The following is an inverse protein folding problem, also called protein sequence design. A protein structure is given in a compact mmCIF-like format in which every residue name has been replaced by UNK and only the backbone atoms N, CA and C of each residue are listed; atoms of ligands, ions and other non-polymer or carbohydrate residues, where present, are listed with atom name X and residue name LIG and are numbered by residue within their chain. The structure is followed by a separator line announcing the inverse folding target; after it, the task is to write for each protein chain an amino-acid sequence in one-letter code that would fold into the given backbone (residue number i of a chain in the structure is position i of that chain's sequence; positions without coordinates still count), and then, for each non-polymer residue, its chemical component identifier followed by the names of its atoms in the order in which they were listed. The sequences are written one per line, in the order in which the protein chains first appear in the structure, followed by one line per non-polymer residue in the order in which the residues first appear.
data_IF_744182367144
#
_entry.id   IF_744182367144
#
_cell.length_a   1.000
_cell.length_b   1.000
_cell.length_c   1.000
_cell.angle_alpha   90.00
_cell.angle_beta   90.00
_cell.angle_gamma   90.00
#
_symmetry.space_group_name_H-M   'P 1'
#
loop_
_entity.id
_entity.type
_entity.pdbx_description
1 polymer ?
2 non-polymer ?
3 non-polymer ?
4 water ?
#
# COMPACT_ATOMS: atom_id res chain seq x y z
N UNK A 21 4.55 -27.40 12.05
CA UNK A 21 5.71 -26.68 11.50
C UNK A 21 6.06 -25.43 12.31
N UNK A 22 7.37 -25.21 12.46
CA UNK A 22 7.90 -24.10 13.23
C UNK A 22 9.16 -23.54 12.58
N UNK A 23 9.50 -22.29 12.88
CA UNK A 23 10.68 -21.66 12.33
C UNK A 23 11.48 -20.87 13.37
N UNK A 24 12.77 -20.69 13.11
CA UNK A 24 13.65 -19.96 14.02
C UNK A 24 14.18 -18.68 13.38
N UNK A 25 14.07 -17.58 14.11
CA UNK A 25 14.54 -16.29 13.62
C UNK A 25 15.33 -15.67 14.77
N UNK A 26 16.63 -15.51 14.55
CA UNK A 26 17.57 -14.92 15.50
C UNK A 26 17.47 -15.58 16.90
N UNK A 27 17.44 -16.92 16.90
CA UNK A 27 17.35 -17.72 18.12
C UNK A 27 15.97 -17.83 18.75
N UNK A 28 14.97 -17.18 18.16
CA UNK A 28 13.60 -17.20 18.67
C UNK A 28 12.75 -18.12 17.81
N UNK A 29 12.06 -19.07 18.46
CA UNK A 29 11.21 -20.07 17.82
C UNK A 29 9.77 -19.56 17.72
N UNK A 30 9.20 -19.72 16.52
CA UNK A 30 7.83 -19.34 16.20
C UNK A 30 7.12 -20.53 15.60
N UNK A 31 5.90 -20.78 16.04
CA UNK A 31 5.11 -21.85 15.47
C UNK A 31 4.18 -21.25 14.43
N UNK A 32 4.04 -21.91 13.30
CA UNK A 32 3.22 -21.40 12.20
C UNK A 32 1.78 -21.75 12.48
N UNK A 33 0.90 -20.75 12.45
CA UNK A 33 -0.54 -20.96 12.60
C UNK A 33 -1.14 -21.22 11.23
N UNK A 34 -0.84 -20.36 10.25
CA UNK A 34 -1.33 -20.48 8.87
C UNK A 34 -0.51 -19.56 7.96
N UNK A 35 -0.64 -19.77 6.65
CA UNK A 35 0.06 -18.94 5.70
C UNK A 35 -0.92 -17.89 5.21
N UNK A 36 -0.63 -16.63 5.53
CA UNK A 36 -1.49 -15.53 5.11
C UNK A 36 -1.47 -15.29 3.60
N UNK A 37 -0.28 -15.35 3.01
CA UNK A 37 -0.14 -15.12 1.59
C UNK A 37 1.15 -15.63 0.98
N UNK A 38 1.18 -15.71 -0.34
CA UNK A 38 2.36 -16.15 -1.06
C UNK A 38 2.59 -15.30 -2.30
N UNK A 39 3.80 -14.75 -2.43
CA UNK A 39 4.13 -13.97 -3.60
C UNK A 39 5.49 -14.38 -4.15
N UNK A 40 5.53 -14.82 -5.40
CA UNK A 40 6.81 -15.21 -5.96
C UNK A 40 7.45 -16.25 -5.08
N UNK A 41 8.68 -15.96 -4.66
CA UNK A 41 9.47 -16.83 -3.80
C UNK A 41 9.25 -16.46 -2.33
N UNK A 42 8.34 -15.53 -2.09
CA UNK A 42 8.04 -15.05 -0.74
C UNK A 42 6.70 -15.53 -0.18
N UNK A 43 6.69 -15.87 1.10
CA UNK A 43 5.49 -16.32 1.79
C UNK A 43 5.32 -15.59 3.12
N UNK A 44 4.08 -15.35 3.51
CA UNK A 44 3.80 -14.68 4.77
C UNK A 44 3.04 -15.63 5.68
N UNK A 45 3.52 -15.80 6.91
CA UNK A 45 2.89 -16.71 7.85
C UNK A 45 2.45 -16.04 9.13
N UNK A 46 1.27 -16.42 9.61
CA UNK A 46 0.79 -15.92 10.87
C UNK A 46 1.47 -16.85 11.85
N UNK A 47 2.17 -16.31 12.83
CA UNK A 47 2.90 -17.16 13.77
C UNK A 47 2.80 -16.73 15.22
N UNK A 48 3.15 -17.65 16.11
CA UNK A 48 3.15 -17.36 17.53
C UNK A 48 4.52 -17.58 18.12
N UNK A 49 4.92 -16.69 19.02
CA UNK A 49 6.19 -16.84 19.68
C UNK A 49 5.98 -17.76 20.88
N UNK A 50 7.00 -17.95 21.70
CA UNK A 50 6.90 -18.82 22.85
C UNK A 50 5.84 -18.35 23.83
N UNK A 51 5.69 -17.04 23.95
CA UNK A 51 4.72 -16.44 24.86
C UNK A 51 3.33 -16.42 24.28
N UNK A 52 3.18 -16.93 23.08
CA UNK A 52 1.88 -16.97 22.43
C UNK A 52 1.44 -15.66 21.81
N UNK A 53 2.37 -14.73 21.68
CA UNK A 53 2.08 -13.47 21.04
C UNK A 53 2.08 -13.67 19.54
N UNK A 54 1.17 -13.02 18.84
CA UNK A 54 1.03 -13.14 17.39
C UNK A 54 1.98 -12.21 16.61
N UNK A 55 2.46 -12.71 15.48
CA UNK A 55 3.33 -11.98 14.59
C UNK A 55 3.13 -12.52 13.19
N UNK A 56 3.62 -11.80 12.21
CA UNK A 56 3.57 -12.20 10.82
C UNK A 56 5.02 -12.38 10.44
N UNK A 57 5.39 -13.55 9.92
CA UNK A 57 6.75 -13.76 9.41
C UNK A 57 6.73 -13.81 7.91
N UNK A 58 7.53 -12.94 7.28
CA UNK A 58 7.67 -12.97 5.83
C UNK A 58 8.92 -13.84 5.52
N UNK A 59 8.71 -14.91 4.74
CA UNK A 59 9.75 -15.81 4.31
C UNK A 59 10.05 -15.56 2.83
N UNK A 60 11.33 -15.36 2.49
CA UNK A 60 11.83 -15.16 1.12
C UNK A 60 12.86 -16.21 0.83
N UNK A 61 12.58 -17.07 -0.18
CA UNK A 61 13.48 -18.12 -0.63
C UNK A 61 14.41 -17.52 -1.70
N UNK A 62 15.65 -17.18 -1.31
CA UNK A 62 16.62 -16.55 -2.20
C UNK A 62 17.35 -17.49 -3.17
N UNK A 63 17.09 -18.81 -3.09
CA UNK A 63 17.73 -19.86 -3.89
C UNK A 63 17.74 -19.58 -5.41
N UNK A 64 16.68 -18.95 -5.96
CA UNK A 64 16.59 -18.60 -7.38
C UNK A 64 16.55 -17.07 -7.65
N UNK A 65 17.07 -16.27 -6.70
CA UNK A 65 17.06 -14.80 -6.78
C UNK A 65 18.27 -14.19 -7.47
N UNK A 66 17.99 -13.24 -8.38
CA UNK A 66 18.98 -12.48 -9.15
C UNK A 66 19.51 -11.31 -8.31
N UNK A 67 20.77 -10.90 -8.55
CA UNK A 67 21.43 -9.79 -7.84
C UNK A 67 20.63 -8.48 -7.79
N UNK A 68 19.82 -8.21 -8.83
CA UNK A 68 18.95 -7.04 -8.90
C UNK A 68 17.85 -7.15 -7.85
N UNK A 69 17.05 -8.25 -7.87
CA UNK A 69 15.96 -8.51 -6.91
C UNK A 69 16.44 -8.81 -5.49
N UNK A 70 17.63 -9.39 -5.39
CA UNK A 70 18.21 -9.70 -4.10
C UNK A 70 18.50 -8.37 -3.44
N UNK A 71 19.02 -7.45 -4.25
CA UNK A 71 19.36 -6.11 -3.80
C UNK A 71 18.10 -5.35 -3.39
N UNK A 72 17.02 -5.55 -4.14
CA UNK A 72 15.77 -4.87 -3.85
C UNK A 72 15.28 -5.26 -2.47
N UNK A 73 15.41 -6.54 -2.13
CA UNK A 73 15.00 -7.01 -0.82
C UNK A 73 15.85 -6.37 0.27
N UNK A 74 17.15 -6.24 0.01
CA UNK A 74 18.08 -5.62 0.96
C UNK A 74 17.70 -4.15 1.18
N UNK A 75 17.36 -3.51 0.08
CA UNK A 75 16.95 -2.11 0.11
C UNK A 75 15.65 -1.93 0.86
N UNK A 76 14.69 -2.82 0.60
CA UNK A 76 13.39 -2.76 1.24
C UNK A 76 13.52 -2.97 2.75
N UNK A 77 14.33 -3.94 3.15
CA UNK A 77 14.54 -4.20 4.57
C UNK A 77 15.23 -3.02 5.25
N UNK A 78 16.21 -2.44 4.58
CA UNK A 78 16.93 -1.30 5.16
C UNK A 78 15.99 -0.11 5.39
N UNK A 79 15.18 0.23 4.39
CA UNK A 79 14.26 1.34 4.53
C UNK A 79 13.22 1.06 5.61
N UNK A 80 12.72 -0.17 5.65
CA UNK A 80 11.70 -0.54 6.62
C UNK A 80 12.26 -0.39 8.01
N UNK A 81 13.49 -0.84 8.21
CA UNK A 81 14.12 -0.74 9.51
C UNK A 81 14.35 0.73 9.87
N UNK A 82 14.79 1.50 8.88
CA UNK A 82 15.06 2.91 9.05
C UNK A 82 13.83 3.75 9.35
N UNK A 83 12.72 3.45 8.70
CA UNK A 83 11.49 4.21 8.85
C UNK A 83 10.66 3.85 10.08
N UNK A 84 11.07 2.81 10.82
CA UNK A 84 10.44 2.35 12.07
C UNK A 84 10.14 3.53 13.03
N UNK A 85 11.18 4.26 13.40
CA UNK A 85 11.09 5.39 14.32
C UNK A 85 10.26 6.56 13.83
N UNK A 86 10.38 6.86 12.54
CA UNK A 86 9.69 7.99 11.95
C UNK A 86 8.16 7.96 11.96
N UNK A 87 7.56 6.81 11.71
CA UNK A 87 6.11 6.73 11.75
C UNK A 87 5.54 5.43 12.30
N UNK A 88 4.39 5.54 12.95
CA UNK A 88 3.71 4.38 13.49
C UNK A 88 2.70 3.87 12.45
N UNK A 89 2.64 4.55 11.31
CA UNK A 89 1.76 4.20 10.21
C UNK A 89 2.45 3.22 9.27
N UNK A 90 3.68 2.86 9.63
CA UNK A 90 4.47 1.92 8.87
C UNK A 90 4.52 0.66 9.73
N UNK A 91 4.34 -0.49 9.09
CA UNK A 91 4.32 -1.76 9.81
C UNK A 91 5.57 -2.01 10.62
N UNK A 92 5.39 -2.54 11.83
CA UNK A 92 6.52 -2.82 12.71
C UNK A 92 7.35 -3.98 12.19
N UNK A 93 8.67 -3.79 12.09
CA UNK A 93 9.61 -4.83 11.77
C UNK A 93 10.40 -5.02 13.06
N UNK A 94 10.19 -6.17 13.69
CA UNK A 94 10.79 -6.47 14.99
C UNK A 94 12.16 -7.03 14.89
N UNK A 95 12.37 -7.87 13.90
CA UNK A 95 13.61 -8.60 13.72
C UNK A 95 13.63 -9.23 12.36
N UNK A 96 14.81 -9.68 11.93
CA UNK A 96 14.98 -10.33 10.65
C UNK A 96 16.24 -11.15 10.59
N UNK A 97 16.26 -12.15 9.72
CA UNK A 97 17.42 -13.00 9.54
C UNK A 97 17.72 -13.05 8.06
N UNK A 98 18.96 -12.78 7.68
CA UNK A 98 19.35 -12.81 6.27
C UNK A 98 20.50 -13.76 6.02
N UNK A 99 20.31 -14.64 5.05
CA UNK A 99 21.30 -15.63 4.66
C UNK A 99 21.28 -15.69 3.15
N UNK A 100 22.26 -16.35 2.56
CA UNK A 100 22.32 -16.43 1.10
C UNK A 100 21.14 -17.22 0.55
N UNK A 101 20.53 -18.09 1.39
CA UNK A 101 19.41 -18.97 1.04
C UNK A 101 18.04 -18.37 1.29
N UNK A 102 17.88 -17.62 2.38
CA UNK A 102 16.58 -17.08 2.74
C UNK A 102 16.56 -15.82 3.57
N UNK A 103 15.38 -15.20 3.62
CA UNK A 103 15.15 -14.01 4.42
C UNK A 103 13.94 -14.22 5.32
N UNK A 104 14.07 -13.89 6.60
CA UNK A 104 12.96 -14.00 7.53
C UNK A 104 12.71 -12.63 8.13
N UNK A 105 11.48 -12.14 8.05
CA UNK A 105 11.18 -10.84 8.64
C UNK A 105 10.04 -11.03 9.65
N UNK A 106 10.30 -10.65 10.89
CA UNK A 106 9.28 -10.78 11.92
C UNK A 106 8.62 -9.42 12.01
N UNK A 107 7.33 -9.39 11.73
CA UNK A 107 6.56 -8.16 11.71
C UNK A 107 5.26 -8.31 12.48
N UNK A 108 4.68 -7.18 12.85
CA UNK A 108 3.42 -7.20 13.55
C UNK A 108 2.41 -7.79 12.58
N UNK A 109 1.49 -8.56 13.12
CA UNK A 109 0.45 -9.19 12.34
C UNK A 109 -0.79 -8.33 12.39
N UNK A 110 -1.31 -7.98 11.22
CA UNK A 110 -2.55 -7.22 11.13
C UNK A 110 -3.73 -8.15 10.99
N UNK A 111 -4.93 -7.60 11.15
CA UNK A 111 -6.16 -8.34 10.97
C UNK A 111 -6.40 -8.74 9.54
N UNK A 112 -6.21 -7.79 8.63
CA UNK A 112 -6.43 -8.03 7.21
C UNK A 112 -5.85 -6.89 6.37
N UNK A 113 -5.63 -7.12 5.09
CA UNK A 113 -5.14 -6.07 4.22
C UNK A 113 -6.32 -5.23 3.74
N UNK A 114 -6.06 -3.96 3.41
CA UNK A 114 -7.13 -3.08 2.96
C UNK A 114 -7.87 -3.60 1.72
N UNK A 115 -7.17 -4.25 0.77
CA UNK A 115 -7.82 -4.77 -0.44
C UNK A 115 -8.90 -5.81 -0.15
N UNK A 116 -8.55 -6.82 0.66
CA UNK A 116 -9.45 -7.91 1.06
C UNK A 116 -10.57 -7.36 1.90
N UNK A 117 -10.29 -6.32 2.70
CA UNK A 117 -11.32 -5.67 3.51
C UNK A 117 -12.33 -4.95 2.61
N UNK A 118 -11.84 -4.22 1.58
CA UNK A 118 -12.68 -3.47 0.64
C UNK A 118 -13.55 -4.39 -0.22
N UNK A 119 -13.00 -5.54 -0.67
CA UNK A 119 -13.72 -6.53 -1.47
C UNK A 119 -14.89 -7.15 -0.68
N UNK A 120 -14.73 -7.23 0.65
CA UNK A 120 -15.64 -7.80 1.65
C UNK A 120 -16.73 -6.81 2.10
N UNK A 121 -16.36 -5.56 2.44
CA UNK A 121 -17.24 -4.51 2.95
C UNK A 121 -18.36 -4.12 1.97
N UNK A 122 -19.63 -4.15 2.45
CA UNK A 122 -20.82 -3.79 1.68
C UNK A 122 -20.99 -2.28 1.59
N UNK A 123 -20.49 -1.57 2.60
CA UNK A 123 -20.53 -0.12 2.69
C UNK A 123 -19.43 0.31 3.64
N UNK A 124 -18.96 1.55 3.52
CA UNK A 124 -17.89 2.02 4.40
C UNK A 124 -18.29 3.25 5.22
N UNK A 125 -17.98 3.21 6.50
CA UNK A 125 -18.30 4.32 7.40
C UNK A 125 -17.52 5.56 6.95
N UNK A 126 -18.17 6.71 6.96
CA UNK A 126 -17.51 7.96 6.55
C UNK A 126 -16.33 8.28 7.46
N UNK A 127 -16.49 8.03 8.76
CA UNK A 127 -15.43 8.28 9.72
C UNK A 127 -14.25 7.35 9.50
N UNK A 128 -14.53 6.08 9.22
CA UNK A 128 -13.49 5.09 8.97
C UNK A 128 -12.68 5.43 7.73
N UNK A 129 -13.37 5.85 6.69
CA UNK A 129 -12.79 6.24 5.41
C UNK A 129 -11.84 7.44 5.63
N UNK A 130 -12.28 8.43 6.41
CA UNK A 130 -11.50 9.63 6.73
C UNK A 130 -10.26 9.25 7.55
N UNK A 131 -10.43 8.42 8.58
CA UNK A 131 -9.36 7.96 9.44
C UNK A 131 -8.33 7.15 8.65
N UNK A 132 -8.81 6.24 7.77
CA UNK A 132 -7.96 5.38 6.93
C UNK A 132 -7.15 6.27 5.98
N UNK A 133 -7.81 7.25 5.35
CA UNK A 133 -7.19 8.23 4.47
C UNK A 133 -6.04 8.96 5.17
N UNK A 134 -6.28 9.41 6.39
CA UNK A 134 -5.28 10.12 7.16
C UNK A 134 -4.08 9.24 7.44
N UNK A 135 -4.33 7.98 7.78
CA UNK A 135 -3.25 7.05 8.05
C UNK A 135 -2.41 6.85 6.80
N UNK A 136 -3.08 6.74 5.66
CA UNK A 136 -2.41 6.55 4.40
C UNK A 136 -1.54 7.74 4.03
N UNK A 137 -2.04 8.95 4.26
CA UNK A 137 -1.28 10.14 3.93
C UNK A 137 -0.03 10.23 4.79
N UNK A 138 -0.19 9.91 6.07
CA UNK A 138 0.92 9.95 7.02
C UNK A 138 2.01 8.93 6.63
N UNK A 139 1.63 7.68 6.31
CA UNK A 139 2.61 6.65 5.94
C UNK A 139 3.36 7.02 4.65
N UNK A 140 2.61 7.38 3.62
CA UNK A 140 3.17 7.73 2.33
C UNK A 140 4.03 8.99 2.42
N UNK A 141 3.56 9.95 3.21
CA UNK A 141 4.29 11.20 3.38
C UNK A 141 5.64 10.92 4.01
N UNK A 142 5.67 9.98 4.95
CA UNK A 142 6.90 9.62 5.63
C UNK A 142 7.94 9.05 4.67
N UNK A 143 7.51 8.20 3.74
CA UNK A 143 8.46 7.59 2.80
C UNK A 143 8.96 8.66 1.82
N UNK A 144 8.10 9.62 1.49
CA UNK A 144 8.48 10.68 0.57
C UNK A 144 9.59 11.53 1.15
N UNK A 145 9.51 11.76 2.46
CA UNK A 145 10.48 12.56 3.18
C UNK A 145 11.88 11.94 3.14
N UNK A 146 11.93 10.63 2.99
CA UNK A 146 13.21 9.92 2.91
C UNK A 146 13.65 9.66 1.47
N UNK A 147 12.93 10.26 0.54
CA UNK A 147 13.23 10.16 -0.89
C UNK A 147 12.66 8.96 -1.61
N UNK A 148 11.71 8.28 -0.99
CA UNK A 148 11.09 7.11 -1.58
C UNK A 148 9.71 7.35 -2.14
N UNK A 149 9.50 6.92 -3.38
CA UNK A 149 8.21 7.02 -4.02
C UNK A 149 7.83 5.56 -4.24
N UNK A 150 6.68 5.15 -3.70
CA UNK A 150 6.25 3.75 -3.82
C UNK A 150 6.02 3.35 -5.27
N UNK A 151 5.36 4.24 -5.99
CA UNK A 151 5.02 4.11 -7.41
C UNK A 151 4.12 2.89 -7.76
N UNK A 152 3.76 2.04 -6.78
CA UNK A 152 2.90 0.89 -7.05
C UNK A 152 1.81 0.78 -5.97
N UNK A 153 1.32 1.93 -5.46
CA UNK A 153 0.32 1.90 -4.40
C UNK A 153 -1.00 1.38 -4.86
N UNK A 154 -1.58 0.53 -4.00
CA UNK A 154 -2.89 -0.10 -4.15
C UNK A 154 -3.38 -0.50 -2.76
N UNK A 155 -4.66 -0.80 -2.57
CA UNK A 155 -5.13 -1.16 -1.22
C UNK A 155 -4.36 -2.28 -0.51
N UNK A 156 -3.86 -3.27 -1.28
CA UNK A 156 -3.09 -4.43 -0.80
C UNK A 156 -1.76 -4.06 -0.11
N UNK A 157 -1.32 -2.79 -0.26
CA UNK A 157 -0.09 -2.28 0.37
C UNK A 157 -0.37 -1.78 1.77
N UNK A 158 -1.65 -1.75 2.14
CA UNK A 158 -2.09 -1.27 3.43
C UNK A 158 -2.68 -2.37 4.26
N UNK A 159 -2.22 -2.44 5.52
CA UNK A 159 -2.65 -3.43 6.49
C UNK A 159 -3.52 -2.77 7.57
N UNK A 160 -4.60 -3.41 7.96
CA UNK A 160 -5.43 -2.84 9.00
C UNK A 160 -4.99 -3.49 10.30
N UNK A 161 -4.48 -2.68 11.21
CA UNK A 161 -4.01 -3.15 12.49
C UNK A 161 -4.60 -2.29 13.58
N UNK A 162 -5.33 -2.90 14.51
CA UNK A 162 -5.89 -2.11 15.60
C UNK A 162 -6.74 -0.96 15.08
N UNK A 163 -7.52 -1.22 14.05
CA UNK A 163 -8.36 -0.19 13.48
C UNK A 163 -7.53 0.96 12.96
N UNK A 164 -6.34 0.65 12.49
CA UNK A 164 -5.42 1.63 11.95
C UNK A 164 -4.81 1.09 10.68
N UNK A 165 -4.54 1.96 9.72
CA UNK A 165 -3.94 1.51 8.47
C UNK A 165 -2.45 1.70 8.51
N UNK A 166 -1.72 0.67 8.11
CA UNK A 166 -0.26 0.76 8.10
C UNK A 166 0.28 0.39 6.74
N UNK A 167 1.28 1.11 6.26
CA UNK A 167 1.93 0.77 5.00
C UNK A 167 2.80 -0.49 5.22
N UNK A 168 2.60 -1.50 4.40
CA UNK A 168 3.32 -2.79 4.53
C UNK A 168 4.69 -2.74 3.86
N UNK A 169 4.74 -2.17 2.67
CA UNK A 169 5.96 -2.21 1.85
C UNK A 169 6.20 -0.91 1.14
N UNK A 170 7.42 -0.72 0.62
CA UNK A 170 7.80 0.54 -0.01
C UNK A 170 7.90 0.46 -1.55
N UNK A 171 7.34 -0.60 -2.14
CA UNK A 171 7.33 -0.81 -3.58
C UNK A 171 8.68 -1.18 -4.20
N UNK A 172 9.67 -1.58 -3.38
CA UNK A 172 11.01 -1.99 -3.86
C UNK A 172 11.02 -3.51 -4.12
N UNK A 173 10.65 -4.31 -3.13
CA UNK A 173 10.52 -5.76 -3.27
C UNK A 173 9.14 -6.13 -3.88
N UNK A 174 9.02 -7.36 -4.42
CA UNK A 174 7.84 -7.87 -5.11
C UNK A 174 6.59 -8.01 -4.22
N UNK A 175 5.43 -7.64 -4.76
CA UNK A 175 4.14 -7.69 -4.07
C UNK A 175 3.61 -9.12 -3.85
N UNK A 176 2.75 -9.28 -2.85
CA UNK A 176 2.17 -10.57 -2.52
C UNK A 176 0.64 -10.53 -2.44
N UNK A 177 0.00 -11.68 -2.62
CA UNK A 177 -1.45 -11.80 -2.58
C UNK A 177 -1.88 -12.86 -1.56
N UNK A 178 -3.09 -12.77 -1.04
CA UNK A 178 -3.54 -13.74 -0.03
C UNK A 178 -3.76 -15.16 -0.56
N UNK A 179 -3.91 -16.14 0.35
CA UNK A 179 -4.16 -17.55 0.01
C UNK A 179 -5.46 -18.03 0.63
N UNK A 189 -2.79 -12.01 -9.62
CA UNK A 189 -2.91 -11.08 -10.74
C UNK A 189 -2.83 -9.64 -10.28
N UNK A 190 -2.13 -8.80 -11.06
CA UNK A 190 -1.97 -7.38 -10.77
C UNK A 190 -2.98 -6.51 -11.48
N UNK A 191 -3.03 -5.23 -11.13
CA UNK A 191 -3.97 -4.31 -11.76
C UNK A 191 -3.34 -2.96 -12.16
N UNK A 192 -3.82 -2.41 -13.27
CA UNK A 192 -3.33 -1.12 -13.77
C UNK A 192 -4.29 0.02 -13.42
N UNK A 193 -5.26 -0.29 -12.57
CA UNK A 193 -6.28 0.67 -12.16
C UNK A 193 -5.75 1.90 -11.42
N UNK A 194 -4.71 1.73 -10.64
CA UNK A 194 -4.12 2.82 -9.86
C UNK A 194 -2.93 3.51 -10.53
N UNK A 195 -2.62 3.14 -11.77
CA UNK A 195 -1.48 3.73 -12.45
C UNK A 195 -1.68 5.21 -12.84
N UNK A 196 -0.73 6.07 -12.51
CA UNK A 196 -0.81 7.50 -12.85
C UNK A 196 -0.58 7.74 -14.35
N UNK A 197 -1.13 8.79 -14.92
CA UNK A 197 -0.94 9.05 -16.35
C UNK A 197 0.52 9.28 -16.74
N UNK A 198 1.26 9.99 -15.90
CA UNK A 198 2.67 10.30 -16.16
C UNK A 198 3.54 9.05 -16.31
N UNK A 199 3.19 7.95 -15.61
CA UNK A 199 3.93 6.68 -15.69
C UNK A 199 3.77 6.08 -17.10
N UNK A 200 2.53 6.14 -17.66
CA UNK A 200 2.15 5.62 -18.99
C UNK A 200 2.77 6.51 -20.08
N UNK A 201 2.65 7.84 -19.91
CA UNK A 201 3.17 8.84 -20.86
C UNK A 201 4.70 8.75 -21.03
N UNK A 202 5.42 8.36 -19.95
CA UNK A 202 6.88 8.20 -19.92
C UNK A 202 7.34 6.91 -20.66
N UNK A 203 6.85 6.70 -21.91
CA UNK A 203 7.14 5.57 -22.80
C UNK A 203 7.07 6.01 -24.27
N UNK A 216 7.57 10.19 -12.71
CA UNK A 216 7.46 9.53 -11.40
C UNK A 216 8.14 10.35 -10.30
N UNK A 217 7.30 11.07 -9.56
CA UNK A 217 7.65 11.96 -8.46
C UNK A 217 6.68 11.61 -7.32
N UNK A 218 6.74 12.23 -6.12
CA UNK A 218 5.73 11.93 -5.08
C UNK A 218 4.26 12.08 -5.54
N UNK A 219 4.00 12.96 -6.53
CA UNK A 219 2.66 13.18 -7.08
C UNK A 219 2.08 11.92 -7.68
N UNK A 220 2.92 11.02 -8.14
CA UNK A 220 2.51 9.72 -8.68
C UNK A 220 1.77 8.89 -7.61
N UNK A 221 2.26 8.93 -6.37
CA UNK A 221 1.63 8.25 -5.24
C UNK A 221 0.32 8.93 -4.83
N UNK A 222 0.23 10.25 -5.05
CA UNK A 222 -0.98 11.01 -4.75
C UNK A 222 -2.11 10.48 -5.66
N UNK A 223 -1.81 10.27 -6.96
CA UNK A 223 -2.78 9.75 -7.92
C UNK A 223 -3.31 8.41 -7.44
N UNK A 224 -2.42 7.49 -7.04
CA UNK A 224 -2.76 6.15 -6.58
C UNK A 224 -3.55 6.17 -5.29
N UNK A 225 -3.16 7.00 -4.32
CA UNK A 225 -3.91 7.20 -3.08
C UNK A 225 -5.32 7.75 -3.41
N UNK A 226 -5.40 8.66 -4.37
CA UNK A 226 -6.65 9.23 -4.87
C UNK A 226 -7.56 8.13 -5.42
N UNK A 227 -7.01 7.21 -6.22
CA UNK A 227 -7.72 6.04 -6.78
C UNK A 227 -8.26 5.15 -5.65
N UNK A 228 -7.47 4.96 -4.56
CA UNK A 228 -7.86 4.17 -3.39
C UNK A 228 -9.02 4.85 -2.68
N UNK A 229 -8.92 6.18 -2.46
CA UNK A 229 -9.97 6.94 -1.80
C UNK A 229 -11.26 6.95 -2.66
N UNK A 230 -11.10 7.07 -3.96
CA UNK A 230 -12.23 7.08 -4.86
C UNK A 230 -12.96 5.75 -4.74
N UNK A 231 -12.19 4.68 -4.65
CA UNK A 231 -12.72 3.34 -4.50
C UNK A 231 -13.47 3.23 -3.18
N UNK A 232 -12.91 3.81 -2.13
CA UNK A 232 -13.52 3.79 -0.82
C UNK A 232 -14.77 4.65 -0.77
N UNK A 233 -14.91 5.54 -1.73
CA UNK A 233 -16.02 6.49 -1.80
C UNK A 233 -17.13 6.01 -2.72
N UNK A 234 -16.78 5.64 -3.96
CA UNK A 234 -17.75 5.25 -4.98
C UNK A 234 -17.85 3.73 -5.23
N UNK A 235 -17.13 2.93 -4.44
CA UNK A 235 -17.14 1.47 -4.54
C UNK A 235 -16.41 0.90 -5.74
N UNK A 236 -15.77 1.77 -6.55
CA UNK A 236 -15.01 1.38 -7.74
C UNK A 236 -13.85 2.33 -7.99
N UNK A 237 -12.83 1.89 -8.75
CA UNK A 237 -11.70 2.77 -9.11
C UNK A 237 -12.13 3.69 -10.29
N UNK A 238 -11.42 4.82 -10.57
CA UNK A 238 -11.89 5.74 -11.62
C UNK A 238 -12.05 5.17 -13.05
N UNK A 239 -11.33 4.10 -13.40
CA UNK A 239 -11.36 3.53 -14.75
C UNK A 239 -11.68 2.03 -14.76
N UNK A 240 -12.22 1.53 -13.66
CA UNK A 240 -12.53 0.12 -13.51
C UNK A 240 -13.49 -0.40 -14.58
N UNK A 241 -14.48 0.42 -14.92
CA UNK A 241 -15.47 0.08 -15.95
C UNK A 241 -14.84 -0.31 -17.30
N UNK A 242 -13.64 0.23 -17.62
CA UNK A 242 -13.00 -0.08 -18.91
C UNK A 242 -12.36 -1.48 -18.85
N UNK A 243 -13.02 -2.46 -19.47
CA UNK A 243 -12.57 -3.86 -19.55
C UNK A 243 -11.32 -3.97 -20.45
N UNK A 244 -11.35 -3.37 -21.67
CA UNK A 244 -10.22 -3.34 -22.61
C UNK A 244 -9.04 -2.55 -21.96
N UNK A 245 -7.97 -3.28 -21.65
CA UNK A 245 -6.79 -2.69 -21.02
C UNK A 245 -6.13 -1.58 -21.83
N UNK A 246 -6.05 -1.75 -23.15
CA UNK A 246 -5.44 -0.72 -23.97
C UNK A 246 -6.27 0.54 -23.89
N UNK A 247 -7.60 0.39 -23.91
CA UNK A 247 -8.49 1.53 -23.80
C UNK A 247 -8.35 2.18 -22.44
N UNK A 248 -8.21 1.36 -21.41
CA UNK A 248 -8.06 1.83 -20.02
C UNK A 248 -6.88 2.75 -19.92
N UNK A 249 -5.74 2.31 -20.42
CA UNK A 249 -4.54 3.13 -20.37
C UNK A 249 -4.79 4.43 -21.12
N UNK A 250 -5.48 4.35 -22.25
CA UNK A 250 -5.78 5.54 -23.02
C UNK A 250 -6.68 6.49 -22.22
N UNK A 251 -7.65 5.92 -21.51
CA UNK A 251 -8.56 6.71 -20.71
C UNK A 251 -7.80 7.43 -19.60
N UNK A 252 -6.86 6.72 -18.98
CA UNK A 252 -6.03 7.29 -17.90
C UNK A 252 -5.23 8.52 -18.38
N UNK A 253 -4.69 8.49 -19.61
CA UNK A 253 -3.89 9.60 -20.14
C UNK A 253 -4.70 10.61 -20.96
N UNK A 254 -5.95 10.33 -21.28
CA UNK A 254 -6.70 11.26 -22.12
C UNK A 254 -7.27 12.42 -21.32
N UNK A 255 -6.90 13.64 -21.69
CA UNK A 255 -7.44 14.81 -21.00
C UNK A 255 -8.95 14.93 -21.19
N UNK A 256 -9.39 14.57 -22.39
CA UNK A 256 -10.79 14.64 -22.82
C UNK A 256 -11.66 13.57 -22.15
N UNK A 257 -11.06 12.61 -21.47
CA UNK A 257 -11.86 11.61 -20.81
C UNK A 257 -12.11 12.19 -19.45
N UNK A 258 -13.36 12.45 -19.13
CA UNK A 258 -13.67 13.06 -17.85
C UNK A 258 -14.06 12.08 -16.77
N UNK A 259 -13.31 12.11 -15.69
CA UNK A 259 -13.60 11.23 -14.58
C UNK A 259 -14.87 11.73 -13.93
N UNK A 260 -15.73 10.79 -13.58
CA UNK A 260 -17.01 11.09 -12.95
C UNK A 260 -16.78 11.26 -11.46
N UNK A 261 -17.32 12.33 -10.88
CA UNK A 261 -17.28 12.60 -9.44
C UNK A 261 -18.72 12.86 -8.96
N UNK A 262 -19.56 11.79 -8.82
CA UNK A 262 -20.96 11.99 -8.40
C UNK A 262 -21.07 12.71 -7.06
N UNK A 263 -21.99 13.70 -6.99
CA UNK A 263 -22.27 14.49 -5.79
C UNK A 263 -22.54 13.59 -4.59
N UNK A 264 -21.93 13.93 -3.47
CA UNK A 264 -22.00 13.19 -2.21
C UNK A 264 -22.17 14.21 -1.07
N UNK A 265 -22.65 13.82 0.15
CA UNK A 265 -22.77 14.84 1.22
C UNK A 265 -21.45 15.48 1.63
N UNK A 266 -20.35 14.71 1.57
CA UNK A 266 -19.03 15.24 1.93
C UNK A 266 -18.45 15.99 0.74
N UNK A 267 -18.62 17.30 0.75
CA UNK A 267 -18.16 18.17 -0.33
C UNK A 267 -16.64 18.29 -0.36
N UNK A 268 -16.00 18.21 0.82
CA UNK A 268 -14.55 18.22 1.02
C UNK A 268 -13.90 16.95 0.46
N UNK A 269 -14.57 15.81 0.59
CA UNK A 269 -14.12 14.51 0.08
C UNK A 269 -14.08 14.55 -1.44
N UNK A 270 -15.13 15.09 -2.08
CA UNK A 270 -15.24 15.23 -3.52
C UNK A 270 -14.11 16.11 -4.07
N UNK A 271 -13.79 17.23 -3.38
CA UNK A 271 -12.69 18.12 -3.77
C UNK A 271 -11.34 17.39 -3.66
N UNK A 272 -11.13 16.61 -2.57
CA UNK A 272 -9.89 15.80 -2.40
C UNK A 272 -9.70 14.91 -3.62
N UNK A 273 -10.78 14.19 -3.99
CA UNK A 273 -10.81 13.28 -5.15
C UNK A 273 -10.49 13.97 -6.46
N UNK A 274 -11.06 15.16 -6.68
CA UNK A 274 -10.82 15.94 -7.90
C UNK A 274 -9.38 16.43 -7.96
N UNK A 275 -8.81 16.80 -6.79
CA UNK A 275 -7.45 17.29 -6.68
C UNK A 275 -6.38 16.20 -6.81
N UNK A 276 -6.67 14.96 -6.38
CA UNK A 276 -5.72 13.85 -6.49
C UNK A 276 -5.71 13.31 -7.90
N UNK A 277 -6.86 13.38 -8.59
CA UNK A 277 -7.03 12.79 -9.90
C UNK A 277 -6.86 13.77 -11.06
N UNK A 278 -6.06 14.82 -10.85
CA UNK A 278 -5.67 15.75 -11.90
C UNK A 278 -4.56 15.07 -12.68
N UNK A 279 -4.72 14.99 -14.02
CA UNK A 279 -3.78 14.35 -14.94
C UNK A 279 -2.39 15.03 -14.97
N UNK A 280 -2.34 16.35 -14.86
CA UNK A 280 -1.07 17.08 -14.83
C UNK A 280 -0.48 16.98 -13.39
N UNK A 281 0.65 16.25 -13.17
CA UNK A 281 1.19 16.12 -11.81
C UNK A 281 1.53 17.45 -11.15
N UNK A 282 1.91 18.46 -11.94
CA UNK A 282 2.22 19.80 -11.45
C UNK A 282 0.97 20.45 -10.82
N UNK A 283 -0.23 20.17 -11.39
CA UNK A 283 -1.53 20.69 -10.91
C UNK A 283 -2.14 19.80 -9.83
N UNK A 284 -1.76 18.52 -9.82
CA UNK A 284 -2.24 17.57 -8.82
C UNK A 284 -1.77 18.05 -7.43
N UNK A 285 -2.63 17.91 -6.44
CA UNK A 285 -2.36 18.28 -5.06
C UNK A 285 -1.20 17.44 -4.48
N UNK A 286 -0.50 18.02 -3.51
CA UNK A 286 0.61 17.39 -2.83
C UNK A 286 0.13 16.84 -1.49
N UNK A 287 0.89 15.91 -0.92
CA UNK A 287 0.53 15.31 0.36
C UNK A 287 0.50 16.35 1.48
N UNK A 288 1.44 17.29 1.51
CA UNK A 288 1.46 18.31 2.56
C UNK A 288 0.18 19.13 2.52
N UNK A 289 -0.27 19.43 1.31
CA UNK A 289 -1.52 20.18 1.06
C UNK A 289 -2.69 19.29 1.43
N UNK A 290 -2.62 17.98 1.12
CA UNK A 290 -3.70 17.04 1.48
C UNK A 290 -3.87 16.97 2.99
N UNK A 291 -2.76 17.13 3.72
CA UNK A 291 -2.74 17.12 5.17
C UNK A 291 -3.32 18.36 5.78
N UNK A 292 -3.39 19.47 5.02
CA UNK A 292 -4.00 20.73 5.51
C UNK A 292 -5.41 20.90 4.95
N UNK A 293 -5.90 19.90 4.22
CA UNK A 293 -7.22 19.94 3.64
C UNK A 293 -8.32 19.83 4.69
N UNK A 294 -9.45 20.47 4.43
CA UNK A 294 -10.54 20.42 5.40
C UNK A 294 -10.99 19.01 5.62
N UNK A 295 -10.97 18.19 4.58
CA UNK A 295 -11.44 16.83 4.69
C UNK A 295 -10.72 16.09 5.79
N UNK A 296 -9.43 16.35 5.95
CA UNK A 296 -8.68 15.69 7.02
C UNK A 296 -8.53 16.49 8.32
N UNK A 297 -8.72 17.80 8.25
CA UNK A 297 -8.60 18.69 9.41
C UNK A 297 -9.88 19.02 10.14
N UNK A 298 -10.98 19.15 9.40
CA UNK A 298 -12.27 19.51 9.96
C UNK A 298 -13.12 18.26 10.16
N UNK A 299 -13.80 18.20 11.33
CA UNK A 299 -14.70 17.10 11.73
C UNK A 299 -16.07 17.63 12.20
#
# INVERSE_FOLDING_TARGET
MHHHHHHSSGVDLGTENLYFQSMSVKGRIYSILKQIGSGGSSKVFQVLNEKKQIYAIKYVNLEEADNQTLDSYRNEIAYLNKLQQHSDKIIRLYDYEITDQYIYMVMECGNIDLNSWLKKKKSIDPWERKSYWKNMLEAVHTIHQHGIVHSDLKPANFLIVDGMLKLIDFGIANQMQPDTTSVVKDSQVGTVNYMPPEAIKDMSSSRENGKSKSKISPKSDVWSLGCILYYMTYGKTPFQQIINQISKLHAIIDPNHEIEFPDIPEKDLQDVLKCCLKRDPKQRISIPELLAHPYVQIQTHPVNQMAKGTTEE
#
